data_IF_701576180434
#
_entry.id   IF_701576180434
#
_cell.length_a   1.000
_cell.length_b   1.000
_cell.length_c   1.000
_cell.angle_alpha   90.00
_cell.angle_beta   90.00
_cell.angle_gamma   90.00
#
_symmetry.space_group_name_H-M   'P 1'
#
loop_
_entity.id
_entity.type
_entity.pdbx_description
1 polymer ?
#
# COMPACT_ATOMS: atom_id res chain seq x y z
N UNK A 1 -66.61 -28.19 20.46
CA UNK A 1 -67.37 -27.31 19.97
C UNK A 1 -67.13 -26.16 19.21
N UNK A 2 -67.66 -26.43 17.84
CA UNK A 2 -66.86 -25.84 16.70
C UNK A 2 -67.53 -24.60 16.40
N UNK A 3 -66.82 -23.66 15.61
CA UNK A 3 -67.50 -22.33 14.61
C UNK A 3 -67.00 -21.29 15.20
N UNK A 4 -66.00 -20.38 14.31
CA UNK A 4 -65.89 -19.78 13.30
C UNK A 4 -66.53 -18.28 13.06
N UNK A 5 -65.84 -17.25 12.72
CA UNK A 5 -65.60 -16.98 11.84
C UNK A 5 -64.79 -15.57 12.05
N UNK A 6 -63.63 -14.67 11.24
CA UNK A 6 -63.25 -14.18 10.47
C UNK A 6 -64.15 -11.90 11.05
N UNK A 7 -63.07 -11.38 10.41
CA UNK A 7 -62.08 -10.75 9.84
C UNK A 7 -62.13 -9.31 10.06
N UNK A 8 -60.33 -9.26 9.46
CA UNK A 8 -60.05 -8.38 8.40
C UNK A 8 -59.62 -6.55 8.98
N UNK A 9 -58.43 -6.59 9.06
CA UNK A 9 -57.57 -5.42 8.46
C UNK A 9 -57.14 -4.35 9.14
N UNK A 10 -55.45 -3.99 9.34
CA UNK A 10 -55.18 -2.65 8.80
C UNK A 10 -54.73 -1.62 10.07
N UNK A 11 -53.62 -1.96 10.83
CA UNK A 11 -52.79 -0.26 10.81
C UNK A 11 -52.63 0.22 11.53
N UNK A 12 -51.61 -0.09 12.98
CA UNK A 12 -50.62 0.98 13.03
C UNK A 12 -50.65 2.41 12.97
N UNK A 13 -50.47 3.44 13.76
CA UNK A 13 -50.08 4.68 14.22
C UNK A 13 -50.83 4.89 15.91
N UNK A 14 -50.08 5.49 16.85
CA UNK A 14 -49.78 6.29 17.74
C UNK A 14 -49.23 6.35 18.90
N UNK A 15 -48.10 7.22 19.36
CA UNK A 15 -47.59 7.63 20.54
C UNK A 15 -46.44 6.88 20.69
N UNK A 16 -45.48 7.68 20.89
CA UNK A 16 -44.88 8.14 21.94
C UNK A 16 -43.54 8.89 21.37
N UNK A 17 -43.61 10.10 21.29
CA UNK A 17 -42.66 11.21 21.23
C UNK A 17 -41.77 11.40 22.30
N UNK A 18 -40.40 11.65 22.24
CA UNK A 18 -39.40 11.71 22.93
C UNK A 18 -39.25 12.88 23.62
N UNK A 19 -38.94 13.84 24.93
CA UNK A 19 -38.66 15.13 25.15
C UNK A 19 -37.65 15.50 24.59
N UNK A 20 -37.32 17.36 24.77
CA UNK A 20 -36.71 17.63 23.79
C UNK A 20 -35.65 18.46 24.80
N UNK A 21 -35.24 17.42 25.66
CA UNK A 21 -34.10 18.06 26.06
C UNK A 21 -32.91 16.92 26.64
N UNK A 22 -32.10 16.65 25.71
CA UNK A 22 -30.70 16.25 25.53
C UNK A 22 -29.82 16.53 24.52
N UNK A 23 -30.04 17.51 23.84
CA UNK A 23 -29.46 17.79 22.71
C UNK A 23 -28.11 18.97 23.07
N UNK A 24 -27.23 18.41 24.61
CA UNK A 24 -26.16 19.05 24.88
C UNK A 24 -25.10 19.02 23.99
N UNK A 25 -24.59 18.60 22.62
CA UNK A 25 -23.42 18.67 22.42
C UNK A 25 -23.82 18.43 20.61
N UNK A 26 -24.70 19.29 19.70
CA UNK A 26 -24.26 20.23 18.84
C UNK A 26 -23.34 20.67 18.76
N UNK A 27 -22.36 19.68 18.28
CA UNK A 27 -21.03 20.76 18.10
C UNK A 27 -21.26 20.99 16.36
N UNK A 28 -21.11 22.70 16.84
CA UNK A 28 -21.70 23.45 16.15
C UNK A 28 -20.38 22.81 14.86
N UNK A 29 -20.98 23.12 13.80
CA UNK A 29 -19.66 22.46 12.97
C UNK A 29 -19.55 23.99 12.27
N UNK A 30 -18.33 24.19 13.00
CA UNK A 30 -17.13 25.51 12.60
C UNK A 30 -16.28 25.15 10.95
N UNK A 31 -16.94 24.92 10.27
CA UNK A 31 -16.08 24.33 8.98
C UNK A 31 -15.62 26.00 8.67
N UNK A 32 -14.51 25.82 9.29
CA UNK A 32 -13.43 26.77 8.43
C UNK A 32 -13.52 26.98 6.81
N UNK A 33 -14.14 28.19 6.01
CA UNK A 33 -13.88 27.66 4.48
C UNK A 33 -12.17 26.92 4.29
N UNK A 34 -12.11 26.91 3.06
CA UNK A 34 -11.13 25.82 2.42
C UNK A 34 -10.15 27.35 2.37
N UNK A 35 -10.05 28.70 1.99
CA UNK A 35 -9.08 30.03 2.10
C UNK A 35 -8.90 29.85 3.58
N UNK A 36 -9.16 29.71 4.45
CA UNK A 36 -8.36 29.06 5.89
C UNK A 36 -7.52 28.18 5.72
N UNK A 37 -8.01 26.76 5.26
CA UNK A 37 -7.23 25.43 5.79
C UNK A 37 -6.11 25.40 4.53
N UNK A 38 -5.98 25.77 3.49
CA UNK A 38 -5.22 25.89 2.53
C UNK A 38 -3.61 26.76 2.55
N UNK A 39 -4.05 28.02 3.18
CA UNK A 39 -2.87 28.80 4.22
C UNK A 39 -2.19 28.14 5.28
N UNK A 40 -3.07 27.56 6.00
CA UNK A 40 -2.84 27.20 7.38
C UNK A 40 -2.15 25.84 6.87
N UNK A 41 -2.53 25.23 6.22
CA UNK A 41 -1.88 23.76 5.88
C UNK A 41 -0.24 24.02 5.17
N UNK A 42 -0.02 25.11 4.70
CA UNK A 42 0.88 25.23 3.61
C UNK A 42 2.02 25.97 4.83
N UNK A 43 1.45 26.92 5.79
CA UNK A 43 2.47 26.94 7.38
C UNK A 43 2.92 26.28 7.80
N UNK A 44 1.70 25.53 8.16
CA UNK A 44 2.00 24.25 9.21
C UNK A 44 3.80 23.21 8.14
N UNK A 45 2.95 22.88 7.01
CA UNK A 45 4.27 22.46 6.21
C UNK A 45 5.65 22.96 6.04
N UNK A 46 5.69 24.48 6.19
CA UNK A 46 7.10 24.66 6.09
C UNK A 46 7.28 25.37 7.45
N UNK A 47 6.65 24.92 8.47
CA UNK A 47 7.23 25.11 9.85
C UNK A 47 8.07 23.69 9.76
N UNK A 48 7.61 22.15 9.02
CA UNK A 48 7.78 20.97 9.49
C UNK A 48 9.07 20.92 8.24
N UNK A 49 9.49 21.94 7.31
CA UNK A 49 10.32 21.65 6.59
C UNK A 49 11.60 22.87 7.14
N UNK A 50 11.67 24.09 7.87
CA UNK A 50 11.63 25.09 8.63
C UNK A 50 12.87 24.42 9.50
N UNK A 51 12.05 23.55 10.21
CA UNK A 51 12.75 23.13 11.60
C UNK A 51 13.18 21.87 11.54
N UNK A 52 14.71 21.85 12.51
CA UNK A 52 15.89 20.66 12.31
C UNK A 52 15.57 19.26 12.98
N UNK A 53 14.69 20.25 14.28
CA UNK A 53 14.43 19.21 15.80
C UNK A 53 12.95 17.80 15.35
N UNK A 54 13.69 16.99 15.43
CA UNK A 54 12.54 15.90 15.40
C UNK A 54 11.10 16.22 16.11
N UNK A 55 11.29 16.98 17.28
CA UNK A 55 9.92 16.99 18.13
C UNK A 55 9.21 18.06 17.17
N UNK A 56 9.38 19.38 16.37
CA UNK A 56 8.76 20.20 16.16
C UNK A 56 8.23 20.06 14.64
N UNK A 57 9.31 18.93 13.73
CA UNK A 57 8.79 18.48 12.93
C UNK A 57 7.56 17.16 12.93
N UNK A 58 7.47 16.39 13.61
CA UNK A 58 6.60 15.44 13.92
C UNK A 58 5.17 16.23 14.63
N UNK A 59 5.24 17.24 15.46
CA UNK A 59 4.39 17.69 15.40
C UNK A 59 3.24 18.87 14.47
N UNK A 60 3.90 19.51 13.52
CA UNK A 60 3.92 19.83 12.93
C UNK A 60 2.97 18.94 11.72
N UNK A 61 3.44 17.85 11.60
CA UNK A 61 2.96 16.51 10.61
C UNK A 61 1.86 16.22 11.06
N UNK A 62 1.97 15.81 12.66
CA UNK A 62 0.31 15.69 13.41
C UNK A 62 -0.46 16.52 13.45
N UNK A 63 -0.36 17.71 13.42
CA UNK A 63 -0.78 18.71 12.77
C UNK A 63 -2.21 18.62 11.29
N UNK A 64 -0.85 18.19 10.46
CA UNK A 64 -1.38 18.57 9.23
C UNK A 64 -2.37 17.12 8.94
N UNK A 65 -1.80 15.93 9.71
CA UNK A 65 -2.65 14.84 9.54
C UNK A 65 -3.85 15.17 10.21
N UNK A 66 -3.81 15.43 11.21
CA UNK A 66 -4.99 16.09 11.81
C UNK A 66 -5.99 16.86 10.81
N UNK A 67 -5.87 17.63 10.35
CA UNK A 67 -6.13 18.95 9.46
C UNK A 67 -6.63 17.95 8.03
N UNK A 68 -6.03 17.13 7.60
CA UNK A 68 -6.69 15.97 6.54
C UNK A 68 -7.55 15.42 6.83
N UNK A 69 -7.30 14.88 8.20
CA UNK A 69 -8.14 13.88 8.43
C UNK A 69 -9.61 14.41 8.45
N UNK A 70 -9.90 15.50 8.97
CA UNK A 70 -10.82 16.52 9.08
C UNK A 70 -11.53 16.63 7.93
N UNK A 71 -10.75 17.12 6.49
CA UNK A 71 -11.26 17.73 5.49
C UNK A 71 -11.87 17.14 4.51
N UNK A 72 -12.83 17.20 3.97
CA UNK A 72 -13.38 16.78 2.83
C UNK A 72 -12.53 16.43 1.56
N UNK A 73 -12.88 14.74 1.56
CA UNK A 73 -11.83 13.85 0.79
C UNK A 73 -11.73 14.84 -0.99
N UNK A 74 -12.66 14.89 -1.35
CA UNK A 74 -13.24 15.13 -3.04
C UNK A 74 -12.76 16.17 -3.29
N UNK A 75 -13.07 17.35 -2.34
CA UNK A 75 -13.09 19.05 -2.77
C UNK A 75 -12.00 19.88 -2.30
N UNK A 76 -11.67 19.71 -0.19
CA UNK A 76 -10.72 20.26 0.05
C UNK A 76 -9.08 20.03 -0.18
N UNK A 77 -9.20 18.88 -0.09
CA UNK A 77 -7.66 18.45 0.06
C UNK A 77 -6.87 18.60 -1.29
N UNK A 78 -7.74 18.25 -2.41
CA UNK A 78 -7.11 19.58 -3.79
C UNK A 78 -6.44 20.63 -3.66
N UNK A 79 -7.16 21.21 -2.49
CA UNK A 79 -6.77 22.95 -2.92
C UNK A 79 -5.39 23.04 -2.14
N UNK A 80 -4.66 21.85 -1.29
CA UNK A 80 -3.61 21.82 -0.96
C UNK A 80 -2.33 21.71 -1.56
N UNK A 81 -2.51 21.51 -2.80
CA UNK A 81 -1.52 21.64 -3.98
C UNK A 81 -0.56 20.76 -4.03
N UNK A 82 -1.03 19.88 -5.25
CA UNK A 82 -0.36 18.16 -5.05
C UNK A 82 0.94 18.46 -5.26
N UNK A 83 1.43 18.95 -6.55
CA UNK A 83 2.97 19.51 -6.55
C UNK A 83 3.94 19.51 -5.46
N UNK A 84 3.27 20.70 -4.74
CA UNK A 84 4.40 21.51 -3.98
C UNK A 84 4.39 20.68 -2.55
N UNK A 85 3.13 19.71 -2.26
CA UNK A 85 3.25 18.96 -0.93
C UNK A 85 4.12 17.78 -1.12
N UNK A 86 4.28 17.30 -2.65
CA UNK A 86 5.09 15.94 -3.17
C UNK A 86 6.31 16.74 -2.81
N UNK A 87 6.83 17.76 -3.08
CA UNK A 87 8.20 18.33 -2.69
C UNK A 87 8.82 18.65 -1.99
N UNK A 88 7.68 18.56 -0.77
CA UNK A 88 8.07 18.50 0.50
C UNK A 88 8.26 17.45 1.08
N UNK A 89 7.40 16.44 1.03
CA UNK A 89 7.10 15.19 0.99
C UNK A 89 8.77 14.50 0.91
N UNK A 90 8.93 14.76 -0.33
CA UNK A 90 10.55 14.30 -0.30
C UNK A 90 11.55 14.81 0.49
N UNK A 91 11.52 15.84 0.68
CA UNK A 91 12.46 16.50 1.55
C UNK A 91 12.04 16.31 2.86
N UNK A 92 11.14 15.46 3.61
CA UNK A 92 10.84 15.13 4.70
C UNK A 92 11.19 13.38 4.71
N UNK A 93 11.06 12.81 3.53
CA UNK A 93 11.24 11.27 3.48
C UNK A 93 12.47 10.87 3.20
N UNK A 94 13.33 11.78 2.92
CA UNK A 94 14.97 12.09 2.86
C UNK A 94 15.40 11.16 3.86
N UNK A 95 16.94 10.21 3.38
CA UNK A 95 17.14 9.25 4.68
C UNK A 95 17.81 9.61 5.20
N UNK A 96 18.31 10.85 5.79
CA UNK A 96 19.09 10.68 6.17
C UNK A 96 17.85 11.72 7.81
N UNK A 97 16.66 12.37 7.58
CA UNK A 97 15.56 12.17 8.00
C UNK A 97 15.31 10.71 9.28
N UNK A 98 15.25 11.69 10.54
CA UNK A 98 14.40 10.88 11.61
C UNK A 98 13.26 9.87 11.00
N UNK A 99 13.39 8.47 11.74
CA UNK A 99 12.35 7.66 11.42
C UNK A 99 10.99 7.87 11.78
N UNK A 100 10.77 8.87 12.58
CA UNK A 100 9.28 9.05 13.15
C UNK A 100 8.71 10.21 12.29
N UNK A 101 9.79 11.50 11.88
CA UNK A 101 9.15 12.59 10.60
C UNK A 101 8.87 11.67 9.50
N UNK A 102 9.89 10.42 8.99
CA UNK A 102 9.34 9.45 7.78
C UNK A 102 8.08 8.83 8.40
N UNK A 103 7.77 8.24 9.43
CA UNK A 103 6.44 7.21 9.48
C UNK A 103 5.15 8.58 8.74
N UNK A 104 5.44 9.70 9.92
CA UNK A 104 4.58 10.94 9.72
C UNK A 104 4.28 11.22 8.47
N UNK A 105 5.22 11.59 7.56
CA UNK A 105 5.28 11.34 5.88
C UNK A 105 4.65 10.70 5.40
N UNK A 106 5.00 9.65 5.74
CA UNK A 106 3.89 8.34 4.76
C UNK A 106 2.54 8.70 5.09
N UNK A 107 2.07 8.59 6.21
CA UNK A 107 0.57 8.51 6.90
C UNK A 107 0.43 9.93 6.44
N UNK A 108 0.34 11.27 6.24
CA UNK A 108 0.33 12.38 5.65
C UNK A 108 -0.35 11.98 4.11
N UNK A 109 1.06 11.36 3.14
CA UNK A 109 0.57 11.12 1.98
C UNK A 109 -0.75 10.05 1.89
N UNK A 110 -0.56 8.70 2.82
CA UNK A 110 -1.58 8.36 2.74
C UNK A 110 -2.99 8.76 2.69
N UNK A 111 -2.96 9.62 3.53
CA UNK A 111 -4.42 10.37 3.85
C UNK A 111 -4.37 11.53 2.58
N UNK A 112 -3.47 12.18 2.49
CA UNK A 112 -3.79 13.00 0.92
C UNK A 112 -4.10 12.19 -0.46
N UNK A 113 -3.94 10.88 -0.26
CA UNK A 113 -3.88 10.21 -1.24
C UNK A 113 -5.34 9.83 -1.90
N UNK A 114 -5.82 9.77 -0.63
CA UNK A 114 -8.01 9.29 -0.40
C UNK A 114 -8.41 10.05 -1.15
N UNK A 115 -7.66 11.12 -1.31
CA UNK A 115 -8.20 12.40 -2.58
C UNK A 115 -8.13 11.27 -3.80
N UNK A 116 -9.33 11.33 -4.55
CA UNK A 116 -9.07 10.64 -5.81
C UNK A 116 -8.21 11.41 -7.33
N UNK A 117 -8.43 12.74 -7.30
CA UNK A 117 -7.90 13.46 -8.32
C UNK A 117 -6.45 13.50 -7.85
N UNK A 118 -5.83 13.50 -6.42
CA UNK A 118 -4.70 13.51 -5.82
C UNK A 118 -3.51 11.82 -6.26
N UNK A 119 -4.68 11.07 -6.29
CA UNK A 119 -4.36 9.26 -6.33
C UNK A 119 -3.88 9.19 -7.99
N UNK A 120 -5.33 10.20 -8.96
CA UNK A 120 -5.17 9.96 -10.40
C UNK A 120 -3.95 10.42 -10.85
N UNK A 121 -3.25 11.34 -10.43
CA UNK A 121 -2.04 12.28 -10.72
C UNK A 121 -0.75 11.77 -10.05
N UNK A 122 -0.71 10.87 -9.19
CA UNK A 122 0.11 9.74 -8.97
C UNK A 122 0.77 9.14 -9.69
N UNK A 123 -0.98 8.04 -10.17
CA UNK A 123 -0.23 6.71 -10.56
C UNK A 123 -0.64 7.26 -12.02
N UNK A 124 -1.25 8.27 -12.51
CA UNK A 124 -0.52 8.44 -14.25
C UNK A 124 0.59 9.16 -14.26
N UNK A 125 1.54 9.49 -13.18
CA UNK A 125 3.15 10.78 -13.08
C UNK A 125 2.89 11.86 -13.51
N UNK A 126 1.68 12.57 -13.42
CA UNK A 126 1.14 13.54 -13.18
C UNK A 126 0.59 14.32 -15.36
N UNK A 127 0.21 12.85 -15.72
CA UNK A 127 -0.04 13.57 -17.24
C UNK A 127 -1.45 13.77 -17.45
N UNK A 128 -2.15 13.38 -16.24
CA UNK A 128 -3.54 14.24 -16.16
C UNK A 128 -4.01 15.25 -16.47
N UNK A 129 -2.99 16.12 -15.79
CA UNK A 129 -3.50 17.64 -15.18
C UNK A 129 -3.68 18.87 -16.40
N UNK A 130 -3.04 17.97 -17.38
CA UNK A 130 -2.85 19.12 -18.36
C UNK A 130 -3.61 18.84 -19.94
N UNK A 131 -4.88 19.46 -20.04
CA UNK A 131 -5.91 19.71 -20.54
C UNK A 131 -5.67 21.31 -21.43
N UNK A 132 -4.83 22.20 -20.30
CA UNK A 132 -5.07 23.49 -20.74
C UNK A 132 -3.10 23.91 -20.55
N UNK A 133 -2.94 24.52 -21.68
CA UNK A 133 -1.80 25.44 -22.04
C UNK A 133 -0.78 24.37 -22.21
N UNK A 134 -0.37 24.17 -23.63
CA UNK A 134 1.30 23.62 -24.05
C UNK A 134 1.50 25.47 -23.91
N UNK A 135 2.42 25.63 -22.97
CA UNK A 135 4.01 25.93 -23.44
C UNK A 135 5.17 25.25 -22.81
N UNK A 136 5.99 25.90 -23.65
CA UNK A 136 7.03 25.42 -24.25
C UNK A 136 7.79 25.78 -22.80
N UNK A 137 8.16 24.73 -22.07
CA UNK A 137 9.36 24.80 -21.17
C UNK A 137 9.31 24.15 -19.38
N UNK A 138 9.38 22.79 -18.89
CA UNK A 138 9.03 21.96 -18.06
C UNK A 138 7.96 21.26 -18.12
N UNK A 139 7.67 20.42 -18.76
CA UNK A 139 6.98 19.22 -19.26
C UNK A 139 7.30 18.15 -17.89
N UNK A 140 8.15 18.22 -17.21
CA UNK A 140 8.32 17.09 -16.27
C UNK A 140 8.39 17.27 -14.67
N UNK A 141 8.35 18.52 -14.42
CA UNK A 141 8.09 18.77 -12.91
C UNK A 141 7.42 17.92 -11.93
N UNK A 142 6.02 17.67 -12.31
CA UNK A 142 4.96 16.81 -11.41
C UNK A 142 5.52 15.36 -11.49
N UNK A 143 6.11 15.17 -12.71
CA UNK A 143 6.83 13.74 -12.37
C UNK A 143 7.35 13.25 -11.93
N UNK A 144 8.52 14.40 -11.59
CA UNK A 144 9.97 14.41 -11.18
C UNK A 144 9.93 14.52 -9.34
N UNK A 145 8.73 15.26 -9.10
CA UNK A 145 8.59 15.52 -7.42
C UNK A 145 7.61 13.67 -7.28
N UNK A 146 6.84 13.49 -8.06
CA UNK A 146 6.48 11.82 -7.52
C UNK A 146 7.77 11.33 -8.39
N UNK A 147 8.38 11.15 -8.84
CA UNK A 147 9.21 10.23 -8.75
C UNK A 147 10.41 10.26 -7.62
N UNK A 148 10.68 11.23 -7.13
CA UNK A 148 11.71 11.23 -5.83
C UNK A 148 10.69 10.63 -4.84
N UNK A 149 9.71 11.20 -4.59
CA UNK A 149 9.17 10.59 -3.52
C UNK A 149 8.83 9.18 -3.25
N UNK A 150 8.80 8.28 -4.41
CA UNK A 150 8.52 7.16 -4.77
C UNK A 150 9.65 6.15 -4.45
N UNK A 151 10.91 7.07 -4.99
CA UNK A 151 12.16 6.71 -4.35
C UNK A 151 12.77 6.80 -2.93
N UNK A 152 12.27 7.75 -1.78
CA UNK A 152 11.95 7.88 -0.96
C UNK A 152 11.11 6.59 -0.39
N UNK A 153 10.40 6.54 -0.71
CA UNK A 153 9.21 5.12 -0.16
C UNK A 153 10.02 3.95 0.02
N UNK A 154 10.74 3.58 -1.44
CA UNK A 154 11.41 2.64 -1.83
C UNK A 154 12.39 2.63 -0.56
N UNK A 155 13.18 3.78 -0.16
CA UNK A 155 14.55 3.60 0.98
C UNK A 155 13.77 3.00 2.54
N UNK A 156 12.68 3.74 2.25
CA UNK A 156 12.15 3.19 3.64
C UNK A 156 11.60 1.52 3.77
N UNK A 157 11.89 1.10 2.54
CA UNK A 157 11.52 -0.33 2.71
C UNK A 157 12.85 -1.24 2.64
N UNK A 158 14.06 -0.46 2.17
CA UNK A 158 15.40 -1.27 2.30
C UNK A 158 15.92 -0.92 3.46
N UNK A 159 14.97 -0.52 4.66
CA UNK A 159 15.64 -0.49 6.08
C UNK A 159 15.58 -1.82 6.42
N UNK A 160 16.38 -2.64 7.48
CA UNK A 160 16.72 -3.77 7.67
C UNK A 160 15.87 -4.16 8.60
N UNK A 161 14.98 -3.43 9.06
CA UNK A 161 13.89 -3.09 10.10
C UNK A 161 13.64 -3.97 10.92
N UNK A 162 14.56 -3.74 12.43
CA UNK A 162 15.32 -4.61 13.30
C UNK A 162 14.55 -3.83 14.85
N UNK A 163 14.00 -2.81 14.31
CA UNK A 163 13.07 -1.88 15.78
C UNK A 163 11.97 -1.84 15.25
N UNK A 164 10.63 -1.93 16.47
CA UNK A 164 9.04 -1.80 16.28
C UNK A 164 9.02 -0.60 15.14
N UNK A 165 9.61 0.24 15.45
CA UNK A 165 9.20 1.89 14.55
C UNK A 165 9.87 1.73 13.43
N UNK A 166 11.03 0.74 13.28
CA UNK A 166 11.36 0.41 11.45
C UNK A 166 10.07 -0.51 10.98
N UNK A 167 9.72 -1.29 11.61
CA UNK A 167 8.50 -2.16 11.35
C UNK A 167 6.94 -1.64 11.31
N UNK A 168 7.03 -0.24 11.81
CA UNK A 168 5.61 0.14 11.24
C UNK A 168 5.67 1.00 10.68
N UNK A 169 7.22 1.83 9.84
CA UNK A 169 7.37 2.51 8.91
C UNK A 169 7.27 1.48 7.86
N UNK A 170 7.97 0.50 7.57
CA UNK A 170 7.77 -0.75 6.55
C UNK A 170 5.94 -0.38 6.19
N UNK A 171 5.62 -1.39 7.41
CA UNK A 171 4.17 -1.69 7.10
C UNK A 171 3.40 -0.28 7.11
N UNK A 172 3.26 0.71 7.37
CA UNK A 172 2.36 2.02 6.48
C UNK A 172 2.86 2.16 4.94
N UNK A 173 4.02 2.03 4.53
CA UNK A 173 4.77 2.30 3.50
C UNK A 173 3.85 0.50 2.27
N UNK A 174 3.81 -0.39 2.99
CA UNK A 174 3.51 -1.59 2.08
C UNK A 174 1.59 -1.39 2.19
N UNK A 175 0.95 -0.99 3.12
CA UNK A 175 -0.34 -0.44 3.29
C UNK A 175 -0.62 0.72 2.14
N UNK A 176 0.22 1.44 2.00
CA UNK A 176 0.32 2.58 0.68
C UNK A 176 0.28 2.39 -0.69
N UNK A 177 1.32 1.37 -0.45
CA UNK A 177 1.39 0.54 -2.20
C UNK A 177 -0.15 -0.13 -2.39
N UNK A 178 -0.25 -0.98 -1.30
CA UNK A 178 -1.82 -1.73 -1.27
C UNK A 178 -3.14 -0.96 -1.49
N UNK A 179 -3.25 0.32 -1.44
CA UNK A 179 -4.26 1.34 -1.81
C UNK A 179 -3.68 1.93 -2.86
N UNK A 180 -2.35 2.08 -3.41
CA UNK A 180 -2.04 2.45 -4.94
C UNK A 180 -2.35 1.40 -5.65
N UNK A 181 -2.13 0.16 -5.68
CA UNK A 181 -2.51 -0.80 -6.39
C UNK A 181 -3.97 -0.87 -6.45
N UNK A 182 -4.83 -0.76 -5.31
CA UNK A 182 -6.28 -0.33 -5.59
C UNK A 182 -6.84 0.29 -6.34
N UNK A 183 -5.66 1.06 -7.26
CA UNK A 183 -6.60 2.55 -7.73
C UNK A 183 -7.17 1.70 -9.36
N UNK A 184 -6.76 0.54 -9.61
CA UNK A 184 -6.38 -0.41 -10.77
C UNK A 184 -5.09 -0.21 -11.89
N UNK A 185 -5.56 0.09 -12.99
CA UNK A 185 -4.10 -0.38 -13.82
C UNK A 185 -3.41 0.68 -13.59
N UNK A 186 -3.39 1.77 -13.54
CA UNK A 186 -2.17 2.90 -13.62
C UNK A 186 -1.52 2.49 -11.99
N UNK A 187 -2.13 2.09 -10.89
CA UNK A 187 -1.24 1.99 -9.62
C UNK A 187 -0.58 0.48 -9.57
N UNK A 188 -1.33 -0.35 -10.14
CA UNK A 188 -0.62 -1.43 -10.38
C UNK A 188 1.13 -1.13 -11.25
N UNK A 189 0.89 -0.56 -12.40
CA UNK A 189 2.05 0.28 -12.71
C UNK A 189 2.95 0.97 -12.27
N UNK A 190 2.44 1.74 -10.82
CA UNK A 190 3.53 2.09 -10.51
C UNK A 190 4.32 1.08 -9.37
N UNK A 191 3.55 -0.09 -8.95
CA UNK A 191 4.13 -1.09 -8.16
C UNK A 191 4.82 -2.24 -8.80
N UNK A 192 5.19 -2.21 -10.46
CA UNK A 192 5.90 -3.02 -11.52
C UNK A 192 6.79 -2.35 -11.59
N UNK A 193 6.73 -0.53 -12.36
CA UNK A 193 7.60 -0.15 -12.55
C UNK A 193 9.25 0.23 -11.71
N UNK A 194 10.03 -0.28 -12.36
CA UNK A 194 11.64 0.28 -11.36
C UNK A 194 11.38 1.19 -10.35
N UNK A 195 11.67 1.75 -9.53
CA UNK A 195 11.35 3.02 -8.93
C UNK A 195 13.26 3.14 -8.59
N UNK A 196 14.11 2.02 -8.52
CA UNK A 196 15.44 2.17 -8.35
C UNK A 196 15.75 1.01 -9.14
N UNK A 197 16.55 0.50 -8.76
CA UNK A 197 17.53 -1.05 -9.46
C UNK A 197 16.28 -1.93 -9.16
N UNK A 198 15.45 -1.72 -8.06
CA UNK A 198 14.27 -2.95 -7.65
C UNK A 198 12.79 -2.39 -8.05
N UNK A 199 11.92 -3.18 -8.64
CA UNK A 199 10.60 -3.14 -8.14
C UNK A 199 10.20 -2.63 -6.93
N UNK A 200 9.04 -2.09 -6.41
CA UNK A 200 8.09 -2.29 -5.34
C UNK A 200 7.98 -3.86 -4.63
N UNK A 201 7.65 -4.24 -5.63
CA UNK A 201 7.22 -5.81 -5.69
C UNK A 201 8.82 -7.00 -5.35
N UNK A 202 10.04 -6.52 -5.73
CA UNK A 202 11.17 -7.03 -5.12
C UNK A 202 11.46 -6.17 -3.81
N UNK A 203 11.28 -5.08 -3.71
CA UNK A 203 11.76 -4.56 -2.09
C UNK A 203 10.71 -5.31 -1.47
N UNK A 204 9.59 -5.48 -1.38
CA UNK A 204 8.40 -5.95 -0.35
C UNK A 204 9.09 -7.58 -0.16
N UNK A 205 9.06 -8.42 -1.10
CA UNK A 205 9.64 -9.71 -1.21
C UNK A 205 11.14 -9.74 -0.09
N UNK A 206 12.29 -8.60 -0.42
CA UNK A 206 13.04 -8.84 0.17
C UNK A 206 13.05 -8.15 1.91
N UNK A 207 11.62 -7.53 1.89
CA UNK A 207 11.19 -7.41 3.06
C UNK A 207 10.86 -8.33 4.41
N UNK A 208 10.05 -9.29 3.58
CA UNK A 208 9.40 -10.31 4.03
C UNK A 208 10.45 -11.31 4.08
N UNK A 209 11.24 -11.66 3.15
CA UNK A 209 12.92 -12.70 3.57
C UNK A 209 13.55 -12.31 4.48
N UNK A 210 13.85 -11.09 5.22
CA UNK A 210 14.38 -10.41 5.79
C UNK A 210 13.47 -10.90 7.07
N UNK A 211 12.54 -10.71 7.49
CA UNK A 211 11.84 -10.64 8.45
C UNK A 211 11.73 -12.12 8.94
N UNK A 212 11.62 -13.20 7.92
CA UNK A 212 11.62 -14.53 8.16
C UNK A 212 13.37 -14.48 8.91
N UNK A 213 14.16 -14.50 8.86
CA UNK A 213 15.54 -14.98 9.24
C UNK A 213 15.92 -14.10 10.10
N UNK A 214 14.99 -13.30 11.20
CA UNK A 214 15.38 -12.39 12.26
C UNK A 214 15.19 -13.23 13.30
N UNK A 215 16.37 -13.66 13.79
CA UNK A 215 16.67 -14.70 15.18
C UNK A 215 15.97 -13.28 16.52
N UNK A 216 15.09 -14.26 17.42
CA UNK A 216 14.71 -12.64 18.77
C UNK A 216 15.13 -13.86 19.86
N UNK A 217 16.13 -12.72 20.33
CA UNK A 217 16.31 -13.40 22.11
C UNK A 217 15.23 -12.52 23.26
N UNK A 218 15.01 -13.65 23.93
CA UNK A 218 13.57 -13.01 24.76
C UNK A 218 13.49 -11.80 25.74
N UNK A 219 13.24 -11.41 25.74
CA UNK A 219 12.85 -10.03 26.40
C UNK A 219 11.07 -9.21 26.71
N UNK A 220 10.81 -8.31 26.79
CA UNK A 220 9.38 -7.88 27.56
C UNK A 220 9.07 -7.19 25.90
N UNK A 221 10.26 -6.40 25.31
CA UNK A 221 9.98 -5.79 24.09
C UNK A 221 10.06 -6.58 22.99
N UNK A 222 10.29 -7.74 23.15
CA UNK A 222 10.15 -8.83 22.00
C UNK A 222 8.49 -9.33 21.82
N UNK A 223 7.50 -8.53 22.90
CA UNK A 223 6.31 -8.85 22.10
C UNK A 223 5.76 -7.97 21.29
N UNK A 224 6.10 -6.79 21.67
CA UNK A 224 5.57 -5.48 20.79
C UNK A 224 6.38 -5.72 19.49
N UNK A 225 7.70 -6.08 19.33
CA UNK A 225 8.19 -6.47 18.18
C UNK A 225 7.97 -7.53 17.16
N UNK A 226 7.79 -8.59 18.02
CA UNK A 226 6.65 -10.04 16.81
C UNK A 226 5.71 -9.32 16.12
N UNK A 227 4.38 -8.84 17.47
CA UNK A 227 3.46 -8.37 16.61
C UNK A 227 3.46 -7.57 15.66
N UNK A 228 4.27 -6.68 15.75
CA UNK A 228 4.52 -5.77 14.52
C UNK A 228 5.45 -6.32 13.56
N UNK A 229 5.47 -7.27 13.39
CA UNK A 229 6.68 -8.59 12.43
C UNK A 229 5.86 -9.27 12.01
N UNK A 230 4.80 -9.62 12.88
CA UNK A 230 3.41 -10.48 12.47
C UNK A 230 2.62 -9.46 11.34
N UNK A 231 2.22 -8.61 11.49
CA UNK A 231 1.21 -7.55 10.83
C UNK A 231 2.05 -6.74 9.59
N UNK A 232 3.23 -6.57 9.48
CA UNK A 232 4.32 -6.30 8.54
C UNK A 232 4.23 -7.41 7.54
N UNK A 233 4.48 -8.94 7.88
CA UNK A 233 4.63 -10.17 7.22
C UNK A 233 3.10 -10.57 6.23
N UNK A 234 2.05 -10.27 6.97
CA UNK A 234 0.48 -10.30 6.95
C UNK A 234 -0.07 -9.45 5.71
N UNK A 235 0.40 -8.18 6.35
CA UNK A 235 0.13 -6.99 4.99
C UNK A 235 0.82 -6.90 3.87
N UNK A 236 2.16 -7.59 4.01
CA UNK A 236 2.87 -8.07 2.58
C UNK A 236 2.19 -9.19 1.65
N UNK A 237 1.90 -10.28 2.73
CA UNK A 237 1.40 -11.16 1.71
C UNK A 237 -0.35 -11.11 1.92
N UNK A 238 -1.04 -10.43 1.84
CA UNK A 238 -2.01 -10.00 1.89
C UNK A 238 -2.20 -8.94 0.36
N UNK A 239 -1.00 -8.09 0.21
CA UNK A 239 -0.61 -7.32 -1.22
C UNK A 239 -0.20 -8.52 -2.10
N UNK A 240 0.20 -9.22 -1.62
CA UNK A 240 1.47 -10.33 -3.07
C UNK A 240 0.16 -10.93 -3.67
N UNK A 241 -1.13 -12.07 -2.68
CA UNK A 241 -2.08 -12.29 -2.67
C UNK A 241 -2.61 -11.71 -3.64
N UNK A 242 -3.14 -10.50 -3.28
CA UNK A 242 -3.95 -9.70 -4.10
C UNK A 242 -3.73 -9.62 -5.83
N UNK A 243 -1.95 -9.68 -5.66
CA UNK A 243 -1.72 -8.57 -7.38
C UNK A 243 -1.45 -10.27 -8.00
N UNK A 244 -1.09 -11.17 -7.16
CA UNK A 244 -0.92 -12.47 -8.22
C UNK A 244 -2.63 -13.38 -8.29
N UNK A 245 -3.83 -13.02 -7.91
CA UNK A 245 -5.02 -13.12 -8.09
C UNK A 245 -5.69 -12.61 -9.10
N UNK A 246 -5.26 -11.27 -9.29
CA UNK A 246 -6.15 -10.15 -10.04
C UNK A 246 -6.02 -10.87 -11.48
N UNK A 247 -7.05 -10.91 -12.34
CA UNK A 247 -7.61 -11.25 -13.14
C UNK A 247 -6.55 -10.81 -14.56
N UNK A 248 -6.25 -9.72 -14.36
CA UNK A 248 -5.01 -9.18 -15.70
C UNK A 248 -3.42 -8.64 -14.63
N UNK A 249 -3.61 -9.17 -13.57
CA UNK A 249 -2.24 -8.97 -13.36
C UNK A 249 -1.52 -9.29 -12.28
N UNK A 250 -2.24 -10.49 -12.64
CA UNK A 250 -1.43 -11.93 -11.99
C UNK A 250 -0.38 -12.48 -12.70
N UNK A 251 -0.37 -12.91 -14.08
CA UNK A 251 0.71 -12.81 -14.67
C UNK A 251 1.95 -12.06 -14.75
N UNK A 252 1.45 -10.34 -15.26
CA UNK A 252 2.75 -9.51 -15.16
C UNK A 252 3.60 -9.29 -13.63
N UNK A 253 2.73 -9.68 -12.21
CA UNK A 253 3.32 -10.30 -10.56
C UNK A 253 3.99 -10.77 -10.73
N UNK A 254 3.63 -12.14 -11.26
CA UNK A 254 4.51 -13.22 -10.98
C UNK A 254 5.48 -13.54 -12.18
N UNK A 255 5.72 -12.96 -13.25
CA UNK A 255 6.85 -12.55 -14.21
C UNK A 255 7.67 -11.35 -13.49
N UNK A 256 7.13 -10.36 -12.96
CA UNK A 256 8.26 -9.73 -12.02
C UNK A 256 8.97 -10.27 -10.79
N UNK A 257 8.01 -11.48 -10.21
CA UNK A 257 8.77 -11.91 -9.42
C UNK A 257 9.82 -12.70 -9.38
N UNK A 258 9.45 -13.70 -10.29
CA UNK A 258 10.33 -14.70 -11.11
C UNK A 258 11.30 -14.05 -12.06
N UNK A 259 11.47 -12.58 -12.14
CA UNK A 259 12.13 -12.33 -13.61
C UNK A 259 14.12 -12.12 -12.97
N UNK A 260 14.26 -11.92 -12.44
CA UNK A 260 15.28 -12.28 -11.24
C UNK A 260 15.85 -13.39 -10.49
N UNK A 261 17.44 -13.82 -11.09
CA UNK A 261 17.51 -15.35 -10.05
C UNK A 261 17.11 -14.79 -8.95
N UNK A 262 17.80 -13.53 -8.17
CA UNK A 262 17.84 -13.17 -6.84
C UNK A 262 16.17 -13.25 -6.01
N UNK A 263 15.20 -12.59 -6.69
CA UNK A 263 13.96 -12.39 -6.52
C UNK A 263 12.57 -13.68 -6.99
N UNK A 264 13.35 -14.68 -8.04
CA UNK A 264 12.69 -15.95 -8.15
C UNK A 264 13.35 -16.94 -6.84
N UNK A 265 14.83 -16.80 -6.30
CA UNK A 265 15.07 -17.68 -5.37
C UNK A 265 14.71 -17.16 -3.84
N UNK A 266 14.13 -16.09 -3.65
CA UNK A 266 13.51 -15.14 -2.82
C UNK A 266 12.01 -15.97 -2.84
N UNK A 267 11.61 -15.97 -3.93
CA UNK A 267 9.78 -16.03 -3.47
C UNK A 267 9.59 -17.53 -3.79
N UNK A 268 10.83 -18.39 -4.23
CA UNK A 268 10.90 -20.11 -3.68
C UNK A 268 10.75 -20.01 -2.40
N UNK A 269 11.82 -19.61 -1.73
CA UNK A 269 12.15 -19.53 -0.57
C UNK A 269 11.00 -19.58 0.15
N UNK A 270 10.21 -18.30 0.16
CA UNK A 270 9.12 -17.43 1.03
C UNK A 270 8.12 -18.64 0.85
N UNK A 271 7.85 -18.82 0.04
CA UNK A 271 7.00 -19.88 -0.84
C UNK A 271 6.92 -21.59 -0.27
N UNK A 272 7.72 -21.54 0.47
CA UNK A 272 8.30 -23.07 0.81
C UNK A 272 8.53 -22.79 2.49
N UNK A 273 8.35 -21.71 2.88
CA UNK A 273 9.33 -22.17 4.27
C UNK A 273 7.98 -21.35 4.95
N UNK A 274 7.61 -19.90 4.87
CA UNK A 274 6.52 -19.57 5.19
C UNK A 274 5.21 -20.16 5.82
N UNK A 275 4.40 -21.24 4.99
CA UNK A 275 3.53 -22.22 5.34
C UNK A 275 4.02 -23.07 6.62
N UNK A 276 4.86 -22.97 7.00
CA UNK A 276 5.32 -24.40 8.07
C UNK A 276 5.53 -23.59 8.91
N UNK A 277 4.60 -23.63 10.01
CA UNK A 277 4.46 -23.41 11.65
C UNK A 277 5.65 -23.66 12.44
N UNK A 278 6.28 -24.64 11.85
CA UNK A 278 7.92 -25.50 12.56
C UNK A 278 8.83 -24.07 12.31
N UNK A 279 9.02 -23.17 11.76
CA UNK A 279 10.17 -22.55 10.93
C UNK A 279 9.70 -20.97 11.10
N UNK A 280 10.93 -20.18 12.33
CA UNK A 280 10.68 -19.04 11.89
C UNK A 280 9.78 -18.38 13.12
N UNK A 281 9.73 -17.08 13.33
CA UNK A 281 9.63 -16.87 14.64
C UNK A 281 7.92 -17.40 14.62
N UNK A 282 6.85 -17.58 13.55
CA UNK A 282 6.23 -18.13 14.12
C UNK A 282 5.67 -18.55 14.75
N UNK A 283 6.56 -19.83 15.56
CA UNK A 283 6.10 -20.34 16.93
C UNK A 283 6.09 -19.96 17.84
N UNK A 284 6.81 -18.60 17.72
CA UNK A 284 6.23 -17.39 18.95
C UNK A 284 4.94 -16.76 19.18
N UNK A 285 4.38 -16.78 17.73
CA UNK A 285 3.03 -16.03 17.77
C UNK A 285 2.16 -16.93 18.71
N UNK A 286 0.77 -16.18 18.76
CA UNK A 286 -0.09 -16.49 19.14
C UNK A 286 -0.45 -17.98 18.36
N UNK A 287 -1.35 -18.87 18.27
CA UNK A 287 -2.28 -19.69 17.47
C UNK A 287 -2.77 -19.62 16.50
N UNK A 288 -3.66 -17.93 16.18
CA UNK A 288 -4.36 -17.48 15.69
C UNK A 288 -3.30 -16.85 14.76
N UNK A 289 -2.70 -16.01 14.98
CA UNK A 289 -1.86 -15.51 13.93
C UNK A 289 -0.79 -16.16 13.66
N UNK A 290 -0.76 -17.33 13.56
CA UNK A 290 0.31 -17.80 13.23
C UNK A 290 -0.24 -18.92 11.90
N UNK A 291 -2.36 -19.25 12.04
CA UNK A 291 -2.60 -20.02 11.49
C UNK A 291 -2.64 -18.89 10.06
N UNK A 292 -3.27 -17.55 10.55
CA UNK A 292 -3.53 -16.59 9.57
C UNK A 292 -2.40 -16.66 8.43
N UNK A 293 -1.15 -16.12 9.14
CA UNK A 293 0.10 -15.90 8.17
C UNK A 293 0.43 -17.03 7.40
N UNK A 294 0.15 -18.42 8.13
CA UNK A 294 0.11 -19.79 7.11
C UNK A 294 -0.54 -19.95 5.86
N UNK A 295 -1.95 -19.35 6.44
CA UNK A 295 -3.24 -19.56 5.26
C UNK A 295 -2.94 -18.76 3.99
N UNK A 296 -2.19 -17.46 4.52
CA UNK A 296 -2.03 -16.44 3.36
C UNK A 296 -0.80 -16.86 2.71
N UNK A 297 0.46 -17.59 3.39
CA UNK A 297 1.37 -18.11 2.74
C UNK A 297 1.00 -19.53 1.61
N UNK A 298 0.31 -20.53 2.03
CA UNK A 298 -0.25 -21.28 1.15
C UNK A 298 -0.80 -20.69 0.18
N UNK A 299 -1.37 -19.57 0.18
CA UNK A 299 -2.82 -18.95 -1.18
C UNK A 299 -1.38 -18.30 -1.71
N UNK A 300 -0.44 -17.99 -1.78
CA UNK A 300 0.86 -17.53 -2.01
C UNK A 300 1.68 -18.60 -2.69
N UNK A 301 1.82 -19.32 -2.13
CA UNK A 301 2.27 -20.44 -2.91
C UNK A 301 1.85 -21.51 -3.65
N UNK A 302 0.33 -21.57 -3.42
CA UNK A 302 -0.05 -22.45 -4.89
C UNK A 302 -0.23 -21.01 -5.96
N UNK A 303 -0.31 -19.89 -5.91
CA UNK A 303 -0.07 -18.83 -7.10
C UNK A 303 1.35 -18.94 -7.82
N UNK A 304 2.54 -19.46 -6.86
CA UNK A 304 3.82 -19.19 -7.81
C UNK A 304 3.81 -20.70 -8.26
N UNK A 305 3.21 -21.75 -7.84
CA UNK A 305 3.39 -23.44 -8.34
C UNK A 305 2.46 -23.38 -9.95
N UNK A 306 1.66 -22.37 -9.24
CA UNK A 306 0.64 -22.82 -10.60
C UNK A 306 1.10 -22.37 -11.97
N UNK A 307 2.18 -21.03 -11.80
CA UNK A 307 2.73 -19.93 -12.62
C UNK A 307 4.08 -21.22 -13.26
N UNK A 308 4.39 -21.41 -12.19
CA UNK A 308 5.71 -22.37 -12.71
C UNK A 308 5.22 -23.47 -13.75
N UNK A 309 4.13 -24.16 -13.07
CA UNK A 309 3.64 -25.64 -14.09
C UNK A 309 3.34 -25.12 -15.35
N UNK A 310 2.54 -23.91 -15.43
CA UNK A 310 2.08 -23.08 -16.77
C UNK A 310 3.17 -22.69 -17.58
N UNK A 311 4.21 -22.27 -16.93
CA UNK A 311 5.89 -21.98 -17.87
C UNK A 311 6.10 -23.15 -18.40
N UNK A 312 6.06 -24.22 -17.97
CA UNK A 312 7.05 -25.59 -18.31
C UNK A 312 5.83 -26.98 -19.42
N UNK A 313 4.69 -26.50 -19.24
CA UNK A 313 3.81 -26.82 -20.68
C UNK A 313 4.48 -25.95 -21.72
N UNK A 314 4.06 -24.82 -21.48
CA UNK A 314 4.60 -23.30 -22.63
C UNK A 314 5.63 -23.40 -23.45
N UNK A 315 6.48 -24.25 -22.53
CA UNK A 315 7.69 -24.44 -23.07
C UNK A 315 8.13 -25.92 -24.15
N UNK A 316 7.63 -26.51 -23.45
CA UNK A 316 6.98 -28.00 -23.96
C UNK A 316 6.20 -28.19 -25.46
N UNK A 317 5.24 -27.40 -25.36
CA UNK A 317 4.57 -27.33 -26.68
C UNK A 317 5.39 -26.85 -27.55
N UNK A 318 6.06 -25.72 -27.44
CA UNK A 318 7.27 -24.77 -27.91
C UNK A 318 8.04 -25.68 -28.93
N UNK A 319 8.75 -26.54 -28.52
CA UNK A 319 9.45 -27.58 -28.19
C UNK A 319 9.05 -28.75 -29.54
N UNK A 320 7.97 -29.03 -29.54
CA UNK A 320 6.59 -30.03 -30.63
C UNK A 320 6.85 -29.33 -31.59
N UNK A 321 6.26 -27.79 -31.59
CA UNK A 321 6.15 -27.66 -32.91
C UNK A 321 7.46 -27.03 -33.61
N UNK A 322 8.12 -27.60 -33.25
CA UNK A 322 9.95 -26.81 -34.16
C UNK A 322 10.39 -28.05 -34.97
N UNK A 323 9.55 -29.61 -35.01
CA UNK A 323 9.78 -31.08 -35.25
C UNK A 323 9.39 -31.57 -37.00
N UNK A 324 8.68 -30.77 -37.20
CA UNK A 324 8.31 -31.07 -38.54
C UNK A 324 8.37 -30.45 -39.49
N UNK A 325 9.55 -30.26 -39.76
CA UNK A 325 10.73 -29.52 -41.12
C UNK A 325 10.76 -31.10 -42.26
N UNK A 326 10.03 -30.91 -43.24
CA UNK A 326 9.95 -31.77 -44.39
C UNK A 326 11.72 -31.37 -44.78
N UNK A 327 12.16 -32.80 -45.16
CA UNK A 327 13.75 -32.34 -45.73
C UNK A 327 13.08 -31.80 -47.13
N UNK A 328 14.39 -31.21 -47.71
CA UNK A 328 14.48 -30.62 -49.16
C UNK A 328 14.41 -31.75 -50.02
N UNK A 329 13.30 -31.17 -51.11
CA UNK A 329 13.72 -32.29 -52.16
C UNK A 329 14.64 -31.61 -52.83
N UNK A 330 15.76 -32.68 -53.52
CA UNK A 330 16.89 -32.06 -54.30
C UNK A 330 16.28 -32.69 -55.60
N UNK A 331 16.56 -31.72 -56.98
CA UNK A 331 16.01 -31.85 -58.11
C UNK A 331 17.41 -32.44 -58.86
N UNK A 332 17.14 -33.50 -59.61
CA UNK A 332 18.21 -34.03 -60.68
C UNK A 332 18.33 -32.82 -61.63
#
# INVERSE_FOLDING_TARGET
MEIERNNQEHSSALLNTPDPEEDGLHIGNMFLPSTFWTPFFTGVLQIALKYSEEGIRVDALSIMILTVRTSDSKGEREKFGFISVMESLHQLLQKENALLVKKHSVHLLFLLLNCPAMLKMLCSGGKDGSELMETVGCENEPQQAINSVLKDLSECLTCEATTSLELKLCRLVVNLLAFIASSGKLGYEVLLGSVTAHSFLELTMEVLASQMECKVDFSTEVHELLNERYLLMREVLILLNRLASHAMFSKPTLEVLMGSKRCAGLTIDIANRLPQRSKYPLRQLNPQMANDLADLAQKFRSRVYGFLEEQQHSTAERCDTGASGKPPRVPR
#
